data_IF_310975549757
#
_entry.id   IF_310975549757
#
_cell.length_a   1.000
_cell.length_b   1.000
_cell.length_c   1.000
_cell.angle_alpha   90.00
_cell.angle_beta   90.00
_cell.angle_gamma   90.00
#
_symmetry.space_group_name_H-M   'P 1'
#
loop_
_entity.id
_entity.type
_entity.pdbx_description
1 polymer ?
#
# COMPACT_ATOMS: atom_id res chain seq x y z
N UNK A 1 10.10 30.32 -9.17
CA UNK A 1 10.58 29.41 -9.66
C UNK A 1 11.42 28.67 -8.41
N UNK A 2 11.52 29.08 -7.44
CA UNK A 2 12.65 29.09 -6.64
C UNK A 2 12.61 28.09 -5.43
N UNK A 3 11.82 27.18 -5.61
CA UNK A 3 11.66 25.99 -4.37
C UNK A 3 11.60 24.69 -5.25
N UNK A 4 12.79 24.18 -6.14
CA UNK A 4 12.94 22.65 -6.85
C UNK A 4 14.10 22.30 -6.07
N UNK A 5 13.99 20.61 -6.01
CA UNK A 5 15.49 20.59 -5.84
C UNK A 5 16.03 19.79 -6.92
N UNK A 6 17.39 20.29 -6.93
CA UNK A 6 18.71 20.63 -7.87
C UNK A 6 18.40 18.90 -8.32
N UNK A 7 18.72 18.17 -9.89
CA UNK A 7 18.56 16.98 -9.76
C UNK A 7 19.54 16.41 -9.91
N UNK A 8 20.64 17.27 -9.68
CA UNK A 8 22.09 16.79 -10.00
C UNK A 8 22.72 16.31 -8.51
N UNK A 9 21.88 17.19 -7.64
CA UNK A 9 21.97 16.96 -6.00
C UNK A 9 21.20 15.35 -5.80
N UNK A 10 19.77 15.07 -6.28
CA UNK A 10 19.44 14.08 -6.05
C UNK A 10 20.29 12.72 -6.60
N UNK A 11 20.45 12.83 -8.10
CA UNK A 11 21.65 12.12 -8.70
C UNK A 11 23.21 11.92 -7.82
N UNK A 12 23.76 12.47 -7.31
CA UNK A 12 24.63 12.27 -6.70
C UNK A 12 24.52 11.60 -5.65
N UNK A 13 23.19 11.51 -4.67
CA UNK A 13 22.51 10.81 -3.68
C UNK A 13 22.46 9.49 -4.08
N UNK A 14 21.93 9.40 -5.03
CA UNK A 14 21.42 8.05 -5.40
C UNK A 14 23.05 7.22 -6.00
N UNK A 15 24.03 8.11 -6.45
CA UNK A 15 24.99 7.44 -6.66
C UNK A 15 26.19 7.08 -5.50
N UNK A 16 26.03 7.99 -4.52
CA UNK A 16 26.51 7.88 -3.15
C UNK A 16 25.67 6.23 -2.70
N UNK A 17 25.96 5.25 -3.32
CA UNK A 17 25.44 3.73 -2.82
C UNK A 17 27.07 3.71 -2.11
N UNK A 18 26.83 3.06 -0.47
CA UNK A 18 27.71 2.47 -0.15
C UNK A 18 27.77 1.43 -0.21
N UNK A 19 29.23 0.61 -0.39
CA UNK A 19 29.78 -0.47 -1.42
C UNK A 19 29.27 -1.71 -0.25
N UNK A 20 28.72 -1.57 0.86
CA UNK A 20 28.01 -2.91 1.63
C UNK A 20 26.14 -2.88 1.36
N UNK A 21 25.57 -2.18 0.69
CA UNK A 21 24.69 -2.19 0.45
C UNK A 21 23.87 -3.29 -0.26
N UNK A 22 23.46 -4.61 0.61
CA UNK A 22 22.25 -5.44 -0.55
C UNK A 22 21.49 -4.87 -1.12
N UNK A 23 22.28 -4.90 -2.33
CA UNK A 23 21.18 -4.97 -3.80
C UNK A 23 19.98 -5.51 -4.48
N UNK A 24 18.63 -5.48 -4.32
CA UNK A 24 17.41 -6.27 -4.89
C UNK A 24 17.79 -6.52 -6.51
N UNK A 25 17.69 -7.73 -6.63
CA UNK A 25 18.04 -7.67 -8.51
C UNK A 25 16.57 -7.69 -8.68
N UNK A 26 16.57 -7.83 -9.70
CA UNK A 26 15.03 -8.08 -11.11
C UNK A 26 14.12 -8.85 -10.34
N UNK A 27 14.74 -9.83 -9.99
CA UNK A 27 13.39 -10.72 -9.49
C UNK A 27 13.37 -10.69 -8.35
N UNK A 28 14.02 -10.25 -7.55
CA UNK A 28 13.55 -9.50 -5.98
C UNK A 28 12.81 -8.45 -6.24
N UNK A 29 12.95 -7.67 -6.98
CA UNK A 29 11.92 -6.13 -7.48
C UNK A 29 10.53 -6.96 -7.74
N UNK A 30 10.51 -7.53 -8.52
CA UNK A 30 9.23 -8.16 -9.43
C UNK A 30 8.48 -9.01 -8.34
N UNK A 31 8.86 -9.87 -7.66
CA UNK A 31 8.11 -10.66 -6.73
C UNK A 31 7.74 -9.40 -5.33
N UNK A 32 8.97 -9.07 -4.95
CA UNK A 32 8.22 -7.67 -4.10
C UNK A 32 7.34 -6.94 -4.30
N UNK A 33 7.22 -6.30 -5.75
CA UNK A 33 6.25 -5.50 -6.17
C UNK A 33 4.94 -6.08 -6.30
N UNK A 34 4.50 -8.02 -6.89
CA UNK A 34 3.32 -8.73 -6.77
C UNK A 34 2.91 -8.83 -5.27
N UNK A 35 4.12 -9.23 -4.47
CA UNK A 35 3.46 -8.92 -3.26
C UNK A 35 3.11 -8.40 -2.55
N UNK A 36 3.71 -6.92 -2.83
CA UNK A 36 2.72 -5.81 -2.49
C UNK A 36 1.67 -5.09 -2.60
N UNK A 37 1.10 -6.03 -4.00
CA UNK A 37 -0.40 -5.58 -4.50
C UNK A 37 -1.23 -6.60 -3.80
N UNK A 38 -1.17 -8.09 -3.54
CA UNK A 38 -1.61 -9.14 -3.22
C UNK A 38 -2.22 -8.78 -1.66
N UNK A 39 -3.38 -9.29 -0.95
CA UNK A 39 -3.62 -8.39 -0.23
C UNK A 39 -5.52 -8.78 0.37
N UNK A 40 -5.88 -8.00 1.20
CA UNK A 40 -7.14 -7.74 1.13
C UNK A 40 -8.25 -6.93 0.04
N UNK A 41 -7.40 -5.92 -0.76
CA UNK A 41 -8.15 -5.81 -1.36
C UNK A 41 -8.71 -6.77 -3.09
N UNK A 42 -7.76 -7.72 -3.22
CA UNK A 42 -8.32 -8.89 -3.96
C UNK A 42 -9.18 -10.06 -3.29
N UNK A 43 -8.52 -10.18 -1.63
CA UNK A 43 -9.12 -11.38 -1.28
C UNK A 43 -10.16 -11.32 -0.45
N UNK A 44 -10.66 -9.53 -0.38
CA UNK A 44 -11.96 -9.54 0.99
C UNK A 44 -12.40 -8.26 -0.06
N UNK A 45 -12.34 -7.46 -0.41
CA UNK A 45 -13.27 -6.32 -1.43
C UNK A 45 -13.43 -6.92 -2.29
N UNK A 46 -12.77 -7.29 -3.04
CA UNK A 46 -13.86 -8.05 -4.45
C UNK A 46 -14.95 -8.63 -4.38
N UNK A 47 -15.10 -9.76 -2.93
CA UNK A 47 -16.12 -10.31 -3.18
C UNK A 47 -17.34 -9.40 -2.52
N UNK A 48 -17.13 -8.39 -1.38
CA UNK A 48 -18.22 -7.57 -1.00
C UNK A 48 -18.56 -6.37 -2.25
N UNK A 49 -17.60 -6.11 -3.00
CA UNK A 49 -18.54 -4.97 -4.43
C UNK A 49 -18.85 -6.19 -5.63
N UNK A 50 -18.69 -7.34 -5.63
CA UNK A 50 -19.18 -8.29 -6.54
C UNK A 50 -21.01 -8.63 -5.68
N UNK A 51 -20.56 -8.85 -4.60
CA UNK A 51 -22.04 -9.00 -4.17
C UNK A 51 -23.12 -7.40 -3.53
N UNK A 52 -22.24 -6.19 -3.54
CA UNK A 52 -23.21 -5.42 -3.21
C UNK A 52 -23.46 -4.11 -4.14
N UNK A 53 -22.63 -4.18 -5.07
CA UNK A 53 -22.69 -3.25 -5.87
C UNK A 53 -22.45 -3.92 -7.70
N UNK A 54 -21.35 -4.54 -8.32
CA UNK A 54 -21.01 -4.69 -9.36
C UNK A 54 -21.55 -6.39 -10.29
N UNK A 55 -21.95 -7.15 -9.04
CA UNK A 55 -22.65 -8.63 -9.71
C UNK A 55 -21.32 -9.18 -10.32
N UNK A 56 -21.88 -10.45 -11.03
CA UNK A 56 -21.22 -10.69 -12.31
C UNK A 56 -20.30 -9.79 -12.78
N UNK A 57 -20.33 -8.67 -13.37
CA UNK A 57 -20.07 -7.59 -13.78
C UNK A 57 -18.41 -7.55 -13.60
N UNK A 58 -18.56 -7.72 -11.98
CA UNK A 58 -16.94 -6.86 -11.75
C UNK A 58 -16.04 -7.47 -12.47
N UNK A 59 -15.88 -8.00 -13.28
CA UNK A 59 -14.94 -8.48 -14.34
C UNK A 59 -14.18 -7.33 -14.95
N UNK A 60 -15.26 -7.02 -15.40
CA UNK A 60 -15.29 -5.41 -16.09
C UNK A 60 -14.59 -4.38 -15.53
N UNK A 61 -14.90 -4.43 -13.83
CA UNK A 61 -14.32 -3.14 -13.04
C UNK A 61 -12.94 -3.08 -12.85
N UNK A 62 -12.73 -4.55 -13.11
CA UNK A 62 -11.37 -5.19 -13.00
C UNK A 62 -10.15 -4.59 -14.16
N UNK A 63 -11.03 -4.91 -15.40
CA UNK A 63 -10.36 -4.39 -16.66
C UNK A 63 -10.00 -3.44 -16.48
N UNK A 64 -10.64 -2.15 -16.28
CA UNK A 64 -11.10 -0.62 -16.26
C UNK A 64 -9.98 -0.72 -15.41
N UNK A 65 -9.88 -0.87 -14.09
CA UNK A 65 -8.45 -0.46 -13.33
C UNK A 65 -7.37 -1.13 -13.47
N UNK A 66 -7.07 -2.17 -14.30
CA UNK A 66 -6.02 -2.63 -14.88
C UNK A 66 -5.41 -2.06 -16.17
N UNK A 67 -6.18 -1.45 -17.08
CA UNK A 67 -5.42 -0.35 -17.66
C UNK A 67 -5.30 1.08 -17.20
N UNK A 68 -5.71 1.93 -16.41
CA UNK A 68 -5.72 2.16 -15.62
C UNK A 68 -4.02 2.56 -14.98
N UNK A 69 -4.34 1.31 -14.00
CA UNK A 69 -3.08 1.41 -13.35
C UNK A 69 -1.99 1.00 -14.50
N UNK A 70 -1.91 0.25 -15.08
CA UNK A 70 -1.03 -0.02 -16.47
C UNK A 70 -0.43 1.13 -16.76
N UNK A 71 -1.37 2.11 -16.92
CA UNK A 71 -0.61 3.18 -17.42
C UNK A 71 0.21 4.27 -16.65
N UNK A 72 -0.21 4.27 -15.68
CA UNK A 72 0.34 4.72 -14.58
C UNK A 72 1.55 4.08 -13.89
N UNK A 73 1.45 2.59 -14.39
CA UNK A 73 2.89 1.85 -13.87
C UNK A 73 3.89 2.52 -15.10
N UNK A 74 3.48 2.77 -16.58
CA UNK A 74 4.26 3.03 -17.41
C UNK A 74 5.12 4.59 -17.10
N UNK A 75 4.14 5.27 -16.79
CA UNK A 75 4.72 6.34 -16.34
C UNK A 75 5.63 6.82 -15.00
N UNK A 76 5.32 5.71 -14.00
CA UNK A 76 6.31 5.89 -12.83
C UNK A 76 7.64 4.93 -13.30
N UNK A 77 7.76 4.32 -14.46
CA UNK A 77 8.88 3.35 -14.80
C UNK A 77 9.85 4.36 -15.22
N UNK A 78 9.20 5.38 -15.87
CA UNK A 78 9.92 6.82 -16.81
C UNK A 78 10.35 7.13 -16.03
N UNK A 79 9.58 8.05 -14.73
CA UNK A 79 10.13 8.41 -13.51
C UNK A 79 11.28 7.56 -12.59
N UNK A 80 11.23 6.62 -12.84
CA UNK A 80 11.87 5.59 -11.51
C UNK A 80 13.23 5.50 -12.48
N UNK A 81 13.33 5.27 -13.96
CA UNK A 81 14.47 5.46 -14.91
C UNK A 81 15.17 6.71 -14.45
N UNK A 82 14.67 7.63 -14.30
CA UNK A 82 15.33 8.85 -14.96
C UNK A 82 15.51 9.86 -13.18
N UNK A 83 14.91 9.14 -12.37
CA UNK A 83 14.80 9.72 -10.96
C UNK A 83 15.57 8.35 -9.97
N UNK A 84 16.79 7.55 -9.85
CA UNK A 84 17.17 6.66 -9.42
C UNK A 84 17.12 7.07 -8.33
N UNK A 85 16.32 7.77 -7.17
CA UNK A 85 16.08 8.12 -5.97
C UNK A 85 14.90 7.40 -5.21
N UNK A 86 15.29 6.63 -3.56
CA UNK A 86 14.52 6.37 -2.75
C UNK A 86 13.72 7.68 -2.56
N UNK A 87 12.33 7.82 -2.97
CA UNK A 87 11.25 8.55 -2.15
C UNK A 87 10.22 8.93 -3.10
N UNK A 88 9.95 8.21 -3.84
CA UNK A 88 8.72 7.73 -4.40
C UNK A 88 7.88 9.18 -5.01
N UNK A 89 6.61 9.27 -5.32
CA UNK A 89 6.02 10.50 -5.70
C UNK A 89 6.17 11.65 -5.19
N UNK A 90 6.76 11.56 -3.67
CA UNK A 90 7.29 13.03 -2.94
C UNK A 90 8.53 13.80 -3.98
N UNK A 91 9.58 12.80 -4.27
CA UNK A 91 10.52 13.58 -4.85
C UNK A 91 10.57 13.41 -6.12
N UNK A 92 9.14 12.84 -7.07
CA UNK A 92 9.32 13.17 -8.19
C UNK A 92 8.42 14.68 -8.54
N UNK A 93 7.51 14.64 -7.45
CA UNK A 93 6.74 16.31 -7.38
C UNK A 93 7.44 17.23 -7.01
N UNK A 94 8.72 16.87 -6.18
CA UNK A 94 9.74 17.98 -5.93
C UNK A 94 9.88 18.63 -7.03
N UNK A 95 10.99 17.53 -7.69
CA UNK A 95 12.22 17.60 -8.76
C UNK A 95 11.00 18.45 -9.88
N UNK A 96 10.01 17.97 -10.20
CA UNK A 96 8.79 18.28 -11.50
C UNK A 96 8.32 19.39 -11.37
N UNK A 97 7.93 19.54 -10.35
CA UNK A 97 6.65 20.73 -9.94
C UNK A 97 6.89 21.37 -9.28
N UNK A 98 7.78 21.05 -7.78
CA UNK A 98 7.99 22.03 -6.97
C UNK A 98 7.87 21.85 -5.63
N UNK A 99 8.29 22.26 -4.40
CA UNK A 99 7.94 22.33 -3.08
C UNK A 99 6.73 22.04 -2.37
N UNK A 100 6.01 22.98 -2.75
CA UNK A 100 4.93 23.08 -2.59
C UNK A 100 3.69 21.66 -3.04
N UNK A 101 3.81 21.03 -4.06
CA UNK A 101 2.90 20.25 -4.79
C UNK A 101 3.59 19.22 -4.32
N UNK A 102 5.09 18.93 -3.86
CA UNK A 102 5.82 17.88 -2.98
C UNK A 102 4.98 17.57 -1.45
N UNK A 103 4.89 18.70 -0.90
CA UNK A 103 4.41 18.83 0.56
C UNK A 103 3.06 18.08 0.61
N UNK A 104 2.08 18.32 -0.61
CA UNK A 104 0.73 17.81 -0.53
C UNK A 104 0.99 16.77 -1.14
N UNK A 105 1.77 15.98 -1.79
CA UNK A 105 2.10 14.72 -1.99
C UNK A 105 2.77 13.91 -1.06
N UNK A 106 3.45 14.32 -0.43
CA UNK A 106 3.84 13.47 0.86
C UNK A 106 2.67 13.47 1.98
N UNK A 107 1.57 14.54 2.12
CA UNK A 107 0.70 14.28 2.96
C UNK A 107 -0.21 13.14 2.50
N UNK A 108 -0.63 13.34 0.86
CA UNK A 108 -1.81 12.28 0.62
C UNK A 108 -0.58 10.86 0.76
N UNK A 109 0.57 10.83 0.23
CA UNK A 109 1.07 9.37 0.60
C UNK A 109 1.15 8.75 1.79
N UNK A 110 1.51 9.86 3.13
CA UNK A 110 0.77 9.13 4.65
C UNK A 110 -0.28 8.94 4.90
N UNK A 111 -1.25 9.88 4.50
CA UNK A 111 -2.74 9.98 4.52
C UNK A 111 -3.02 8.01 3.98
N UNK A 112 -2.65 7.70 2.86
CA UNK A 112 -2.77 6.36 1.97
C UNK A 112 -2.38 5.82 2.69
N UNK A 113 -0.79 5.90 2.92
CA UNK A 113 -0.27 4.16 3.88
C UNK A 113 -0.74 3.69 5.48
N UNK A 114 -1.23 4.77 6.29
CA UNK A 114 -2.01 4.84 7.43
C UNK A 114 -3.51 4.16 7.18
N UNK A 115 -4.25 4.69 6.06
CA UNK A 115 -5.77 4.07 5.59
C UNK A 115 -5.32 2.24 4.99
N UNK A 116 -4.12 2.13 4.23
CA UNK A 116 -3.93 0.99 3.32
C UNK A 116 -3.49 0.37 4.78
N UNK A 117 -2.97 0.06 5.55
CA UNK A 117 -2.67 -0.43 6.48
C UNK A 117 -3.99 -0.74 7.87
N UNK A 118 -4.59 0.44 7.63
CA UNK A 118 -5.90 0.11 9.06
C UNK A 118 -7.04 -0.88 8.17
N UNK A 119 -6.68 -0.68 6.75
CA UNK A 119 -8.12 -1.52 5.73
C UNK A 119 -7.32 -3.11 5.59
N UNK A 120 -6.11 -3.08 5.53
CA UNK A 120 -4.84 -5.10 5.35
C UNK A 120 -5.71 -5.05 6.41
N UNK A 121 -5.44 -4.57 8.28
CA UNK A 121 -5.68 -5.26 9.21
C UNK A 121 -6.69 -5.42 9.46
N UNK A 122 -7.66 -4.91 8.84
CA UNK A 122 -9.39 -4.86 9.29
C UNK A 122 -10.06 -6.32 8.50
N UNK A 123 -9.36 -5.85 7.31
CA UNK A 123 -9.54 -7.35 6.41
C UNK A 123 -9.16 -8.93 6.57
N UNK A 124 -8.00 -8.85 7.80
CA UNK A 124 -7.55 -10.01 8.05
C UNK A 124 -8.19 -10.53 9.37
N UNK A 125 -9.08 -9.89 9.75
CA UNK A 125 -9.92 -10.12 11.17
C UNK A 125 -11.09 -11.03 10.44
N UNK A 126 -11.71 -11.34 9.36
CA UNK A 126 -12.40 -11.72 8.70
C UNK A 126 -12.15 -13.22 8.79
N UNK A 127 -10.83 -13.29 8.43
CA UNK A 127 -9.93 -14.55 8.01
C UNK A 127 -9.49 -15.79 9.68
N UNK A 128 -9.29 -14.51 10.27
CA UNK A 128 -9.07 -15.13 12.23
C UNK A 128 -9.94 -15.57 12.43
N UNK A 129 -11.43 -14.79 12.18
CA UNK A 129 -12.55 -15.32 13.07
C UNK A 129 -13.36 -16.72 12.32
N UNK A 130 -12.79 -16.51 11.08
CA UNK A 130 -13.05 -18.22 10.45
C UNK A 130 -12.75 -18.79 10.32
N UNK A 131 -10.88 -18.72 10.70
CA UNK A 131 -10.52 -19.75 11.16
C UNK A 131 -10.34 -20.21 12.83
N UNK A 132 -10.80 -19.53 13.31
CA UNK A 132 -10.82 -19.83 14.89
C UNK A 132 -12.52 -20.65 15.38
N UNK A 133 -13.25 -20.22 14.04
CA UNK A 133 -14.76 -20.53 14.30
C UNK A 133 -14.26 -22.24 14.00
N UNK A 134 -13.31 -22.95 12.98
CA UNK A 134 -13.34 -23.77 13.00
C UNK A 134 -12.28 -24.97 13.73
N UNK A 135 -12.31 -24.26 15.16
CA UNK A 135 -11.64 -24.63 15.86
C UNK A 135 -12.64 -24.32 17.33
N UNK A 136 -14.26 -24.36 17.18
CA UNK A 136 -14.79 -24.33 17.88
C UNK A 136 -14.98 -22.65 18.81
N UNK A 137 -13.83 -21.66 18.42
CA UNK A 137 -13.36 -20.91 19.49
C UNK A 137 -14.34 -19.58 18.62
N UNK A 138 -15.69 -19.02 19.28
CA UNK A 138 -16.73 -18.06 18.64
C UNK A 138 -16.05 -16.81 19.35
N UNK A 139 -15.07 -15.87 18.72
CA UNK A 139 -15.05 -14.56 19.52
C UNK A 139 -16.07 -13.59 19.31
N UNK A 140 -16.59 -12.67 20.27
CA UNK A 140 -18.12 -11.59 20.11
C UNK A 140 -17.67 -10.38 19.14
N UNK A 141 -18.74 -10.22 18.40
CA UNK A 141 -18.85 -9.50 17.95
C UNK A 141 -18.23 -8.16 18.16
N UNK A 142 -18.15 -7.92 19.46
CA UNK A 142 -17.56 -6.51 19.95
C UNK A 142 -16.30 -6.58 20.00
N UNK A 143 -15.24 -7.36 19.72
CA UNK A 143 -14.17 -7.40 19.52
C UNK A 143 -12.97 -7.70 18.27
N UNK A 144 -14.45 -8.07 17.32
CA UNK A 144 -14.11 -8.10 15.81
C UNK A 144 -14.65 -6.77 14.78
N UNK A 145 -14.88 -5.82 15.40
CA UNK A 145 -15.39 -4.41 14.32
C UNK A 145 -15.32 -3.34 15.24
N UNK A 146 -14.91 -2.39 14.44
CA UNK A 146 -14.44 -0.90 15.08
C UNK A 146 -15.83 -0.54 15.14
N UNK A 147 -15.84 0.40 16.38
CA UNK A 147 -16.93 1.55 16.81
C UNK A 147 -18.23 1.64 16.05
N UNK A 148 -17.43 1.98 14.46
CA UNK A 148 -18.38 2.39 12.99
C UNK A 148 -18.92 1.51 13.03
N UNK A 149 -18.63 -0.17 13.14
CA UNK A 149 -19.36 -0.91 12.96
C UNK A 149 -19.87 -1.56 13.66
N UNK A 150 -20.18 -1.34 14.75
CA UNK A 150 -20.82 -2.03 16.24
C UNK A 150 -20.40 -2.82 16.83
N UNK A 151 -18.92 -2.71 16.75
CA UNK A 151 -17.89 -3.16 18.24
C UNK A 151 -17.44 -2.21 19.35
N UNK A 152 -16.25 -2.63 19.75
CA UNK A 152 -15.25 -1.11 20.59
C UNK A 152 -14.35 -1.58 20.28
N UNK A 153 -13.19 -2.55 19.62
CA UNK A 153 -12.07 -2.37 18.92
C UNK A 153 -12.30 -3.74 18.16
N UNK A 154 -11.29 -3.67 17.31
CA UNK A 154 -11.02 -4.89 16.29
C UNK A 154 -9.96 -5.62 17.01
N UNK A 155 -9.86 -5.89 17.66
CA UNK A 155 -8.68 -6.78 18.42
C UNK A 155 -7.88 -7.71 17.59
N UNK A 156 -8.29 -8.82 16.46
CA UNK A 156 -7.63 -9.32 15.76
C UNK A 156 -6.64 -8.39 14.47
N UNK A 157 -7.57 -7.44 14.57
CA UNK A 157 -6.59 -6.36 13.41
C UNK A 157 -5.27 -5.44 14.78
N UNK A 158 -5.37 -5.12 15.64
CA UNK A 158 -4.68 -4.32 16.38
C UNK A 158 -3.52 -5.44 16.88
N UNK A 159 -4.02 -6.73 17.24
CA UNK A 159 -3.07 -7.35 17.37
C UNK A 159 -1.66 -7.71 16.44
N UNK A 160 -2.37 -7.97 14.75
CA UNK A 160 -1.21 -7.89 14.05
C UNK A 160 -0.66 -7.33 13.28
N UNK A 161 -0.92 -5.39 13.61
CA UNK A 161 -0.40 -4.20 13.46
C UNK A 161 0.48 -4.88 14.60
N UNK A 162 0.75 -5.02 15.87
CA UNK A 162 1.70 -5.04 16.89
C UNK A 162 2.66 -5.89 16.29
N UNK A 163 2.35 -7.42 15.97
CA UNK A 163 2.92 -8.00 16.01
C UNK A 163 3.86 -7.63 14.42
N UNK A 164 3.61 -7.18 13.49
CA UNK A 164 3.98 -6.84 12.18
C UNK A 164 5.09 -6.08 12.64
N UNK A 165 4.84 -4.88 13.25
CA UNK A 165 5.71 -4.00 14.04
C UNK A 165 6.61 -4.27 14.40
N UNK A 166 6.44 -5.14 15.62
CA UNK A 166 7.28 -5.98 16.36
C UNK A 166 8.44 -6.76 15.75
N UNK A 167 8.25 -7.04 14.30
CA UNK A 167 8.98 -8.01 13.65
C UNK A 167 9.39 -7.33 12.59
N UNK A 168 9.06 -6.21 12.47
CA UNK A 168 10.09 -5.02 11.33
C UNK A 168 11.01 -4.26 12.15
N UNK A 169 11.00 -4.11 13.50
CA UNK A 169 11.69 -3.28 14.44
C UNK A 169 12.90 -4.24 14.82
#
# INVERSE_FOLDING_TARGET
>A
MKNKIDVNKVLKNASIKSEDERSLGLFDLSILGIGAMIGTGILVLTGIVAATTAGPAVIFSFLVAAIASGLIGLCYSELSTTIPNSGSAYIYAWVTIGQVMAFFAGWTLLGVYITTTATVANGWTGYVHSFLAEFGVHLPKIFLAAPSAGGIMNLPAIIMILFITLVLT
#
